data_IF_228488875650
#
_entry.id   IF_228488875650
#
_cell.length_a   1.000
_cell.length_b   1.000
_cell.length_c   1.000
_cell.angle_alpha   90.00
_cell.angle_beta   90.00
_cell.angle_gamma   90.00
#
_symmetry.space_group_name_H-M   'P 1'
#
loop_
_entity.id
_entity.type
_entity.pdbx_description
1 polymer ?
#
# COMPACT_ATOMS: atom_id res chain seq x y z
N UNK A 1 -3.48 -2.30 11.46
CA UNK A 1 -2.63 -3.90 12.14
C UNK A 1 -1.37 -3.76 11.58
N UNK A 2 -0.15 -3.29 12.31
CA UNK A 2 0.90 -3.37 12.96
C UNK A 2 1.83 -4.14 12.01
N UNK A 3 2.56 -4.01 11.52
CA UNK A 3 4.11 -5.08 11.20
C UNK A 3 5.17 -4.44 11.39
N UNK A 4 6.16 -5.59 12.08
CA UNK A 4 7.65 -5.23 12.43
C UNK A 4 8.48 -6.91 11.92
N UNK A 5 9.14 -6.42 11.93
CA UNK A 5 10.15 -7.50 10.74
C UNK A 5 11.08 -8.17 12.17
N UNK A 6 10.93 -8.78 12.38
CA UNK A 6 12.39 -9.78 13.67
C UNK A 6 13.51 -9.06 13.20
N UNK A 7 14.51 -8.73 13.91
CA UNK A 7 16.13 -8.92 13.40
C UNK A 7 16.98 -10.04 13.88
N UNK A 8 16.24 -10.80 14.22
CA UNK A 8 16.99 -12.11 14.93
C UNK A 8 16.33 -13.73 14.15
N UNK A 9 15.20 -13.83 13.51
CA UNK A 9 14.81 -14.38 12.82
C UNK A 9 14.18 -14.12 11.62
N UNK A 10 14.12 -12.77 10.96
CA UNK A 10 13.60 -11.86 10.32
C UNK A 10 12.42 -12.29 9.71
N UNK A 11 11.71 -13.00 10.11
CA UNK A 11 10.18 -12.74 10.24
C UNK A 11 9.34 -11.77 10.46
N UNK A 12 7.95 -11.86 9.93
CA UNK A 12 6.94 -10.79 9.84
C UNK A 12 6.63 -10.88 11.54
N UNK A 13 6.17 -9.96 12.34
CA UNK A 13 5.51 -10.62 13.47
C UNK A 13 4.07 -8.99 13.12
N UNK A 14 3.17 -9.31 14.05
CA UNK A 14 1.83 -8.17 13.36
C UNK A 14 1.12 -8.08 14.92
N UNK A 15 1.05 -7.08 14.95
CA UNK A 15 0.00 -6.64 16.37
C UNK A 15 -1.07 -5.72 15.60
N UNK A 16 -2.16 -5.98 16.96
CA UNK A 16 -3.13 -4.56 16.60
C UNK A 16 -2.66 -3.46 17.66
N UNK A 17 -1.80 -2.91 18.08
CA UNK A 17 -1.07 -2.06 19.06
C UNK A 17 0.00 -1.84 18.59
N UNK A 18 0.36 -0.44 18.29
CA UNK A 18 2.14 0.04 17.79
C UNK A 18 2.83 -0.34 18.89
N UNK A 19 2.20 0.33 20.56
CA UNK A 19 2.62 0.53 21.10
C UNK A 19 2.91 -0.73 22.84
N UNK A 20 3.74 -0.37 23.26
CA UNK A 20 4.13 -1.50 24.62
C UNK A 20 4.68 -2.80 23.70
N UNK A 21 5.08 -3.43 24.83
CA UNK A 21 6.34 -5.09 24.67
C UNK A 21 5.85 -5.91 23.81
N UNK A 22 6.72 -5.79 22.66
CA UNK A 22 6.58 -6.35 21.49
C UNK A 22 7.34 -7.62 21.40
N UNK A 23 6.69 -9.01 21.58
CA UNK A 23 8.24 -10.04 21.62
C UNK A 23 7.56 -10.85 20.21
N UNK A 24 8.45 -11.16 19.70
CA UNK A 24 8.56 -12.20 17.87
C UNK A 24 7.70 -13.27 18.47
N UNK A 25 6.96 -13.66 17.92
CA UNK A 25 5.62 -15.04 17.87
C UNK A 25 6.35 -15.99 17.69
N UNK A 26 8.05 -16.15 17.14
CA UNK A 26 8.36 -17.65 16.32
C UNK A 26 9.50 -17.29 17.35
N UNK A 27 10.34 -16.56 17.61
CA UNK A 27 11.67 -16.97 17.87
C UNK A 27 12.21 -16.05 19.40
N UNK A 28 10.57 -15.72 19.79
CA UNK A 28 10.54 -15.17 21.75
C UNK A 28 11.36 -13.66 21.36
N UNK A 29 12.45 -13.41 20.57
CA UNK A 29 13.61 -12.06 20.57
C UNK A 29 12.41 -10.78 20.91
N UNK A 30 12.64 -9.99 21.70
CA UNK A 30 12.18 -8.22 22.08
C UNK A 30 12.37 -7.57 20.82
N UNK A 31 11.22 -7.29 20.43
CA UNK A 31 11.24 -6.37 19.13
C UNK A 31 10.70 -4.99 19.13
N UNK A 32 10.30 -4.96 20.93
CA UNK A 32 9.76 -3.49 21.08
C UNK A 32 10.53 -2.10 19.79
N UNK A 33 11.86 -1.87 20.14
CA UNK A 33 12.70 -1.13 19.62
C UNK A 33 12.72 -1.39 17.98
N UNK A 34 11.97 -2.22 17.56
CA UNK A 34 12.32 -2.14 16.02
C UNK A 34 11.42 -1.17 15.66
N UNK A 35 11.33 -0.40 14.36
CA UNK A 35 10.73 0.16 13.71
C UNK A 35 9.83 -0.35 13.06
N UNK A 36 8.11 0.55 12.97
CA UNK A 36 7.17 -0.21 12.51
C UNK A 36 7.67 -0.29 11.34
N UNK A 37 7.41 -1.57 10.17
CA UNK A 37 7.29 -1.48 8.69
C UNK A 37 6.16 -0.82 8.29
N UNK A 38 6.33 0.40 8.18
CA UNK A 38 4.75 0.77 7.46
C UNK A 38 4.39 -0.50 6.05
N UNK A 39 2.88 -0.46 6.37
CA UNK A 39 2.23 -0.70 5.23
C UNK A 39 3.10 -0.08 4.15
N UNK A 40 3.49 -0.68 2.79
CA UNK A 40 3.38 -0.48 1.78
C UNK A 40 1.92 0.54 1.22
N UNK A 41 1.80 1.56 2.00
CA UNK A 41 0.54 2.45 1.37
C UNK A 41 0.56 2.83 0.09
N UNK A 42 -0.19 1.86 -0.75
CA UNK A 42 -0.51 2.30 -2.31
C UNK A 42 0.37 2.54 -3.04
N UNK A 43 1.20 2.24 -3.39
CA UNK A 43 2.11 2.93 -4.72
C UNK A 43 1.02 2.42 -6.05
N UNK A 44 -0.45 2.87 -5.65
CA UNK A 44 -1.22 2.97 -6.67
C UNK A 44 -1.74 4.35 -6.74
N UNK A 45 -1.13 5.45 -6.64
CA UNK A 45 -1.18 6.35 -6.49
C UNK A 45 -1.77 6.52 -8.40
N UNK A 46 -3.67 6.49 -8.37
CA UNK A 46 -4.24 7.35 -9.41
C UNK A 46 -4.67 6.54 -10.01
N UNK A 47 -4.82 5.52 -9.92
CA UNK A 47 -5.63 4.23 -10.79
C UNK A 47 -7.03 4.84 -11.00
N UNK A 48 -8.42 5.57 -10.46
CA UNK A 48 -9.56 6.09 -10.45
C UNK A 48 -8.52 7.67 -11.34
N UNK A 49 -7.63 8.01 -11.51
CA UNK A 49 -6.88 9.38 -12.32
C UNK A 49 -6.81 9.30 -13.68
N UNK A 50 -5.93 8.33 -13.92
CA UNK A 50 -5.54 7.26 -15.39
C UNK A 50 -7.01 6.96 -16.06
N UNK A 51 -7.74 6.85 -15.02
CA UNK A 51 -9.03 5.86 -15.77
C UNK A 51 -9.77 6.97 -16.28
N UNK A 52 -10.40 8.21 -15.46
CA UNK A 52 -10.96 9.35 -16.39
C UNK A 52 -10.28 9.73 -17.51
N UNK A 53 -8.95 10.09 -17.74
CA UNK A 53 -8.74 10.62 -18.33
C UNK A 53 -8.23 9.95 -19.49
N UNK A 54 -8.47 8.82 -19.52
CA UNK A 54 -9.02 8.21 -20.57
C UNK A 54 -10.05 7.79 -21.14
N UNK A 55 -11.19 8.08 -20.84
CA UNK A 55 -12.70 8.03 -20.77
C UNK A 55 -12.85 9.39 -21.67
N UNK A 56 -12.49 10.83 -20.70
CA UNK A 56 -12.31 12.12 -21.93
C UNK A 56 -12.13 11.77 -22.96
N UNK A 57 -11.28 11.40 -23.12
CA UNK A 57 -9.94 11.72 -24.49
C UNK A 57 -11.11 10.71 -25.77
N UNK A 58 -11.99 9.58 -24.96
CA UNK A 58 -12.28 8.61 -25.94
C UNK A 58 -13.97 9.39 -26.34
N UNK A 59 -14.31 10.51 -25.25
CA UNK A 59 -15.45 11.15 -25.45
C UNK A 59 -14.96 12.21 -27.18
N UNK A 60 -14.38 12.91 -26.81
CA UNK A 60 -13.33 13.95 -27.83
C UNK A 60 -12.95 13.26 -28.69
N UNK A 61 -12.96 12.31 -29.13
CA UNK A 61 -12.57 11.53 -30.14
C UNK A 61 -13.52 11.27 -31.31
N UNK A 62 -14.82 10.82 -30.48
CA UNK A 62 -16.24 10.27 -31.18
C UNK A 62 -16.94 11.42 -31.57
N UNK A 63 -16.33 12.86 -30.97
CA UNK A 63 -17.03 13.59 -31.49
C UNK A 63 -16.75 14.45 -32.69
N UNK A 64 -15.41 13.99 -33.10
CA UNK A 64 -14.60 14.74 -34.03
C UNK A 64 -14.91 13.94 -35.42
N UNK A 65 -15.36 12.21 -35.18
CA UNK A 65 -15.64 11.74 -36.47
C UNK A 65 -16.99 12.09 -37.07
N UNK A 66 -17.84 12.83 -35.62
CA UNK A 66 -18.98 13.07 -36.30
C UNK A 66 -19.55 14.49 -36.66
N UNK A 67 -18.32 15.45 -36.90
CA UNK A 67 -18.33 16.39 -37.76
C UNK A 67 -17.43 16.55 -38.98
N UNK A 68 -17.26 15.32 -39.27
CA UNK A 68 -16.66 15.15 -40.27
C UNK A 68 -17.33 13.91 -41.06
N UNK A 69 -18.41 14.35 -40.89
CA UNK A 69 -19.43 13.47 -42.25
C UNK A 69 -19.97 14.42 -42.85
#
# INVERSE_FOLDING_TARGET
>A
MYKKICTECEKPSYSSCDSGTWLCPVCGADITKVNLHAPESQRGQNQVELLSGQYIKQQGNQKLYHELV
#
